data_IF_990405677717
#
_entry.id   IF_990405677717
#
_cell.length_a   1.000
_cell.length_b   1.000
_cell.length_c   1.000
_cell.angle_alpha   90.00
_cell.angle_beta   90.00
_cell.angle_gamma   90.00
#
_symmetry.space_group_name_H-M   'P 1'
#
loop_
_entity.id
_entity.type
_entity.pdbx_description
1 polymer ?
#
# COMPACT_ATOMS: atom_id res chain seq x y z
N UNK A 1 3.80 -21.25 2.55
CA UNK A 1 3.06 -20.51 3.59
C UNK A 1 3.97 -20.46 4.07
N UNK A 2 3.76 -18.92 4.80
CA UNK A 2 4.90 -17.66 4.81
C UNK A 2 4.21 -17.15 6.11
N UNK A 3 4.57 -17.61 7.51
CA UNK A 3 5.20 -16.68 9.01
C UNK A 3 4.14 -15.94 9.78
N UNK A 4 3.20 -16.64 10.29
CA UNK A 4 2.66 -15.92 11.33
C UNK A 4 3.43 -14.52 12.35
N UNK A 5 3.31 -13.64 12.41
CA UNK A 5 4.05 -12.28 12.37
C UNK A 5 3.86 -12.02 13.83
N UNK A 6 4.35 -12.03 14.90
CA UNK A 6 4.14 -11.69 16.45
C UNK A 6 3.81 -10.30 16.62
N UNK A 7 2.63 -9.77 16.43
CA UNK A 7 2.57 -8.53 16.74
C UNK A 7 2.62 -7.73 18.27
N UNK A 8 2.89 -8.89 19.41
CA UNK A 8 2.90 -8.56 21.02
C UNK A 8 3.63 -6.96 20.48
N UNK A 9 4.68 -6.58 19.92
CA UNK A 9 5.80 -5.97 20.29
C UNK A 9 5.49 -4.77 19.86
N UNK A 10 4.80 -4.29 19.09
CA UNK A 10 3.82 -2.88 18.20
C UNK A 10 3.08 -2.03 19.46
N UNK A 11 4.20 -0.62 19.66
CA UNK A 11 3.44 0.19 20.70
C UNK A 11 1.65 0.50 20.10
N UNK A 12 1.02 0.07 20.23
CA UNK A 12 -0.60 0.89 19.50
C UNK A 12 -0.79 2.29 19.90
N UNK A 13 -0.08 2.59 18.53
CA UNK A 13 -0.83 4.25 18.71
C UNK A 13 -2.14 3.96 17.75
N UNK A 14 -3.63 4.49 18.33
CA UNK A 14 -4.29 4.66 17.38
C UNK A 14 -4.41 4.85 15.93
N UNK A 15 -4.25 4.43 15.08
CA UNK A 15 -4.21 4.91 13.98
C UNK A 15 -5.75 5.40 13.34
N UNK A 16 -5.34 7.23 13.06
CA UNK A 16 -6.33 7.85 12.67
C UNK A 16 -7.37 7.10 11.74
N UNK A 17 -6.77 6.89 10.69
CA UNK A 17 -7.50 6.05 9.85
C UNK A 17 -8.30 4.93 10.22
N UNK A 18 -8.16 4.18 11.25
CA UNK A 18 -9.09 3.09 11.93
C UNK A 18 -10.48 3.43 11.52
N UNK A 19 -10.93 4.63 11.76
CA UNK A 19 -12.54 5.37 11.74
C UNK A 19 -13.56 4.76 10.89
N UNK A 20 -12.98 4.96 9.46
CA UNK A 20 -13.58 4.83 8.23
C UNK A 20 -13.89 3.09 7.81
N UNK A 21 -15.10 2.65 7.52
CA UNK A 21 -15.24 1.49 7.34
C UNK A 21 -14.34 1.46 5.77
N UNK A 22 -13.59 0.45 6.10
CA UNK A 22 -12.63 0.30 4.82
C UNK A 22 -13.91 -0.87 3.75
N UNK A 23 -14.30 -0.28 2.71
CA UNK A 23 -14.88 -1.20 1.21
C UNK A 23 -13.88 -2.00 1.04
N UNK A 24 -13.90 -3.58 1.41
CA UNK A 24 -13.10 -4.60 0.45
C UNK A 24 -13.18 -4.19 -0.99
N UNK A 25 -11.76 -4.92 -1.27
CA UNK A 25 -11.39 -4.64 -2.66
C UNK A 25 -10.34 -5.68 -2.98
N UNK A 26 -10.54 -6.46 -4.03
CA UNK A 26 -9.62 -7.53 -4.76
C UNK A 26 -9.21 -6.55 -6.06
N UNK A 27 -7.60 -6.17 -5.65
CA UNK A 27 -6.75 -5.65 -6.21
C UNK A 27 -5.43 -6.75 -6.57
N UNK A 28 -5.17 -6.89 -8.40
CA UNK A 28 -4.12 -7.72 -8.47
C UNK A 28 -2.98 -6.41 -8.78
N UNK A 29 -1.54 -6.80 -7.81
CA UNK A 29 -0.57 -5.86 -8.30
C UNK A 29 0.95 -6.69 -8.22
N UNK A 30 1.78 -6.37 -9.17
CA UNK A 30 3.01 -6.68 -9.67
C UNK A 30 3.48 -7.21 -8.33
N UNK A 31 4.53 -8.21 -8.67
CA UNK A 31 5.13 -8.40 -7.02
C UNK A 31 6.63 -8.26 -6.81
N UNK A 32 7.39 -6.97 -7.36
CA UNK A 32 7.87 -5.93 -7.62
C UNK A 32 7.15 -4.92 -6.56
N UNK A 33 5.73 -4.54 -6.90
CA UNK A 33 4.82 -3.23 -6.26
C UNK A 33 4.94 -4.27 -4.68
N UNK A 34 4.69 -5.30 -4.69
CA UNK A 34 4.37 -5.97 -3.11
C UNK A 34 5.42 -5.66 -2.62
N UNK A 35 6.70 -6.01 -3.64
CA UNK A 35 7.69 -6.43 -2.30
C UNK A 35 8.29 -4.94 -1.52
N UNK A 36 8.08 -3.92 -3.04
CA UNK A 36 8.96 -2.63 -2.76
C UNK A 36 7.83 -2.21 -1.40
N UNK A 37 6.28 -2.00 -1.41
CA UNK A 37 5.82 -1.60 -0.19
C UNK A 37 5.82 -2.30 0.97
N UNK A 38 6.32 -3.59 0.68
CA UNK A 38 6.86 -4.28 1.95
C UNK A 38 7.87 -3.92 2.76
N UNK A 39 9.18 -4.10 2.19
CA UNK A 39 10.14 -3.30 2.48
C UNK A 39 9.85 -2.09 3.33
N UNK A 40 9.13 -0.85 2.32
CA UNK A 40 8.91 0.00 2.90
C UNK A 40 8.01 0.03 4.51
N UNK A 41 6.71 -0.50 4.72
CA UNK A 41 6.29 -0.73 5.51
C UNK A 41 6.48 -1.46 6.63
N UNK A 42 7.57 -2.63 6.52
CA UNK A 42 8.65 -2.75 7.51
C UNK A 42 9.02 -1.68 8.09
N UNK A 43 10.11 -0.87 8.23
CA UNK A 43 10.53 0.17 8.11
C UNK A 43 9.42 1.42 8.75
N UNK A 44 8.62 1.50 8.66
CA UNK A 44 7.67 2.38 9.00
C UNK A 44 6.64 2.02 9.86
N UNK A 45 6.82 0.63 10.36
CA UNK A 45 6.33 -0.16 11.02
C UNK A 45 4.54 -0.26 11.41
N UNK A 46 3.93 -0.34 9.92
CA UNK A 46 2.67 -0.51 9.40
C UNK A 46 2.39 -1.51 8.65
N UNK A 47 1.22 -2.22 8.48
CA UNK A 47 0.96 -3.04 7.27
C UNK A 47 0.80 -2.35 5.98
N UNK A 48 1.40 -2.99 4.85
CA UNK A 48 1.90 -2.75 3.63
C UNK A 48 0.61 -2.96 3.14
N UNK A 49 -0.48 -2.97 3.49
CA UNK A 49 -1.93 -2.67 2.79
C UNK A 49 -2.04 -1.54 3.46
N UNK A 50 -1.70 -0.35 4.40
CA UNK A 50 -2.25 0.67 4.69
C UNK A 50 -1.03 1.19 4.08
N UNK A 51 -0.16 0.97 4.36
CA UNK A 51 1.06 2.18 3.32
C UNK A 51 0.38 1.65 2.17
N UNK A 52 0.17 1.03 1.11
CA UNK A 52 -0.40 1.57 -0.20
C UNK A 52 -1.96 2.44 -0.11
N UNK A 53 -2.56 2.20 0.83
CA UNK A 53 -3.88 2.93 0.87
C UNK A 53 -3.21 4.30 1.07
N UNK A 54 -2.19 4.41 1.79
CA UNK A 54 -1.85 5.51 2.27
C UNK A 54 -1.33 6.73 0.96
N UNK A 55 -0.57 5.75 -0.08
CA UNK A 55 -0.30 6.47 -0.69
C UNK A 55 -1.47 6.75 -2.06
N UNK A 56 -2.14 6.05 -1.87
CA UNK A 56 -3.38 5.97 -2.86
C UNK A 56 -4.08 7.28 -2.35
N UNK A 57 -4.48 7.45 -1.33
CA UNK A 57 -5.05 8.71 -0.41
C UNK A 57 -3.93 9.72 -0.88
N UNK A 58 -2.91 9.85 -0.94
CA UNK A 58 -2.15 10.89 -1.24
C UNK A 58 -2.10 11.30 -3.08
N UNK A 59 -2.30 10.29 -3.59
CA UNK A 59 -2.16 10.46 -5.13
C UNK A 59 -3.69 11.03 -5.42
N UNK A 60 -4.66 10.51 -4.69
CA UNK A 60 -6.47 11.38 -4.65
C UNK A 60 -6.10 13.35 -4.04
N UNK A 61 -5.37 13.37 -2.83
CA UNK A 61 -4.99 14.54 -2.55
C UNK A 61 -4.44 15.75 -3.15
N UNK A 62 -3.61 14.79 -3.90
CA UNK A 62 -2.13 16.09 -5.12
C UNK A 62 -2.86 15.79 -6.38
N UNK A 63 -4.00 15.17 -6.75
CA UNK A 63 -4.89 14.82 -8.11
C UNK A 63 -3.69 14.21 -9.53
N UNK A 64 -3.13 13.44 -8.72
CA UNK A 64 -1.98 13.20 -9.53
C UNK A 64 -2.20 11.76 -10.43
N UNK A 65 -2.01 12.54 -11.77
CA UNK A 65 -2.33 11.37 -13.11
C UNK A 65 -1.18 11.47 -13.75
N UNK A 66 -1.88 9.72 -13.62
CA UNK A 66 -0.37 9.14 -14.25
C UNK A 66 -0.66 8.99 -16.00
N UNK A 67 0.93 9.66 -16.36
CA UNK A 67 0.40 9.54 -18.14
C UNK A 67 0.48 8.03 -18.49
N UNK A 68 -0.70 7.59 -19.18
CA UNK A 68 -1.05 6.30 -19.99
C UNK A 68 -0.89 6.41 -21.06
N UNK A 69 0.20 6.97 -21.73
CA UNK A 69 0.59 7.21 -23.58
C UNK A 69 1.48 5.93 -23.14
N UNK A 70 0.55 4.52 -23.78
CA UNK A 70 1.47 3.35 -24.27
C UNK A 70 2.69 3.54 -25.09
N UNK A 71 3.63 3.58 -25.26
CA UNK A 71 4.82 3.84 -26.47
C UNK A 71 4.21 2.37 -27.16
N UNK A 72 3.27 2.28 -28.03
CA UNK A 72 3.40 1.50 -28.90
C UNK A 72 4.79 1.79 -29.54
N UNK A 73 5.93 1.11 -29.36
CA UNK A 73 7.08 0.22 -29.98
C UNK A 73 6.90 -0.65 -31.36
N UNK A 74 6.42 0.03 -32.41
CA UNK A 74 5.77 -0.42 -33.51
C UNK A 74 7.17 -0.79 -34.06
N UNK A 75 7.31 -2.32 -34.06
CA UNK A 75 8.70 -2.69 -34.57
C UNK A 75 8.64 -4.27 -34.85
#
# INVERSE_FOLDING_TARGET
MKEEYDFSKMKSRKNPYAAQLKKPVTMRLGEDVINYFKEMAEQAGIPYQTLINLYLRDCVAHQRKIDIMWQTKDG
#
